data_IF_216275517934
#
_entry.id   IF_216275517934
#
_cell.length_a   1.000
_cell.length_b   1.000
_cell.length_c   1.000
_cell.angle_alpha   90.00
_cell.angle_beta   90.00
_cell.angle_gamma   90.00
#
_symmetry.space_group_name_H-M   'P 1'
#
loop_
_entity.id
_entity.type
_entity.pdbx_description
1 polymer ?
#
# COMPACT_ATOMS: atom_id res chain seq x y z
N UNK A 1 -23.32 9.78 -47.52
CA UNK A 1 -23.64 10.78 -46.14
C UNK A 1 -23.69 9.64 -45.32
N UNK A 2 -23.65 8.64 -45.58
CA UNK A 2 -23.94 7.36 -44.82
C UNK A 2 -22.72 7.36 -43.91
N UNK A 3 -21.38 7.20 -44.28
CA UNK A 3 -19.93 7.46 -43.74
C UNK A 3 -20.23 8.36 -42.22
N UNK A 4 -20.21 9.63 -42.92
CA UNK A 4 -20.14 10.52 -42.25
C UNK A 4 -21.28 10.76 -40.46
N UNK A 5 -22.38 9.73 -40.70
CA UNK A 5 -22.94 9.28 -39.20
C UNK A 5 -22.55 8.17 -38.60
N UNK A 6 -22.03 7.70 -39.65
CA UNK A 6 -21.27 6.37 -38.52
C UNK A 6 -20.43 6.41 -38.02
N UNK A 7 -19.34 7.77 -38.72
CA UNK A 7 -17.61 8.37 -37.86
C UNK A 7 -18.33 9.00 -36.39
N UNK A 8 -19.38 9.73 -37.04
CA UNK A 8 -19.97 10.77 -35.70
C UNK A 8 -20.50 9.91 -34.34
N UNK A 9 -21.28 8.51 -35.12
CA UNK A 9 -21.80 7.59 -33.83
C UNK A 9 -20.31 6.91 -33.44
N UNK A 10 -19.52 6.34 -33.84
CA UNK A 10 -18.30 5.95 -33.39
C UNK A 10 -17.14 6.62 -32.54
N UNK A 11 -17.08 7.90 -33.07
CA UNK A 11 -16.29 8.92 -31.78
C UNK A 11 -17.22 9.07 -30.83
N UNK A 12 -18.58 9.39 -31.01
CA UNK A 12 -19.70 9.47 -30.06
C UNK A 12 -19.73 8.19 -28.83
N UNK A 13 -19.37 6.71 -29.40
CA UNK A 13 -19.42 6.00 -28.73
C UNK A 13 -17.83 5.96 -27.74
N UNK A 14 -16.86 6.26 -28.23
CA UNK A 14 -15.27 6.04 -28.07
C UNK A 14 -15.48 7.37 -26.86
N UNK A 15 -15.78 8.71 -26.59
CA UNK A 15 -15.90 9.63 -26.15
C UNK A 15 -16.73 9.10 -24.80
N UNK A 16 -18.18 8.46 -25.29
CA UNK A 16 -18.87 8.08 -23.83
C UNK A 16 -17.75 7.02 -23.12
N UNK A 17 -17.43 6.11 -23.72
CA UNK A 17 -16.56 4.59 -23.09
C UNK A 17 -15.12 5.50 -22.15
N UNK A 18 -14.67 6.80 -22.63
CA UNK A 18 -13.88 7.30 -22.03
C UNK A 18 -14.08 8.00 -20.99
N UNK A 19 -15.66 8.78 -20.72
CA UNK A 19 -15.97 9.65 -19.61
C UNK A 19 -16.42 8.86 -18.70
N UNK A 20 -16.76 7.39 -19.12
CA UNK A 20 -17.28 6.34 -18.00
C UNK A 20 -15.93 5.68 -17.64
N UNK A 21 -15.65 5.38 -18.53
CA UNK A 21 -14.08 5.05 -17.69
C UNK A 21 -13.44 5.81 -16.45
N UNK A 22 -12.93 7.11 -17.37
CA UNK A 22 -12.65 7.87 -16.59
C UNK A 22 -13.44 8.47 -14.90
N UNK A 23 -14.70 8.41 -14.58
CA UNK A 23 -15.46 8.75 -13.71
C UNK A 23 -15.32 7.04 -12.93
N UNK A 24 -15.59 6.23 -13.27
CA UNK A 24 -14.99 4.82 -12.71
C UNK A 24 -14.03 4.63 -11.85
N UNK A 25 -12.95 5.13 -12.59
CA UNK A 25 -11.71 5.21 -12.08
C UNK A 25 -11.48 6.21 -11.11
N UNK A 26 -11.88 7.35 -11.20
CA UNK A 26 -12.11 8.49 -10.18
C UNK A 26 -12.86 8.04 -8.86
N UNK A 27 -14.22 7.38 -9.06
CA UNK A 27 -14.90 6.99 -8.22
C UNK A 27 -14.10 5.91 -7.32
N UNK A 28 -13.57 4.60 -8.00
CA UNK A 28 -12.81 3.68 -6.92
C UNK A 28 -11.69 4.20 -6.57
N UNK A 29 -10.55 5.36 -6.82
CA UNK A 29 -9.37 5.73 -6.26
C UNK A 29 -9.99 6.90 -5.11
N UNK A 30 -10.72 7.48 -4.65
CA UNK A 30 -11.66 8.08 -4.07
C UNK A 30 -12.78 7.53 -2.81
N UNK A 31 -12.77 6.19 -3.10
CA UNK A 31 -13.51 5.54 -2.15
C UNK A 31 -13.08 4.68 -1.73
N UNK A 32 -12.53 4.77 -0.12
CA UNK A 32 -12.11 3.76 0.79
C UNK A 32 -13.36 2.58 0.84
N UNK A 33 -12.76 1.64 0.71
CA UNK A 33 -13.61 0.30 1.36
C UNK A 33 -13.17 -0.27 2.63
N UNK A 34 -12.12 0.03 2.98
CA UNK A 34 -11.53 -0.20 4.55
C UNK A 34 -10.63 0.68 4.78
N UNK A 35 -10.39 1.21 5.85
CA UNK A 35 -9.09 1.98 6.53
C UNK A 35 -8.32 1.46 7.48
N UNK A 36 -7.34 1.34 7.89
CA UNK A 36 -6.30 0.66 8.97
C UNK A 36 -4.89 1.09 8.98
N UNK A 37 -4.15 0.78 10.06
CA UNK A 37 -2.74 0.53 10.53
C UNK A 37 -2.40 -0.50 10.41
N UNK A 38 -1.08 -0.55 10.38
CA UNK A 38 -0.50 -1.39 9.89
C UNK A 38 0.94 -1.10 10.43
N UNK A 39 1.59 -2.12 11.70
CA UNK A 39 3.02 -1.87 11.98
C UNK A 39 4.03 -3.19 11.59
N UNK A 40 5.32 -2.80 10.77
CA UNK A 40 5.95 -3.81 10.39
C UNK A 40 7.40 -3.57 10.01
N UNK A 41 8.68 -4.04 9.38
CA UNK A 41 9.49 -3.75 9.12
C UNK A 41 9.58 -3.24 7.73
N UNK A 42 9.89 -2.49 6.91
CA UNK A 42 9.92 -2.23 5.53
C UNK A 42 10.88 -2.67 4.89
N UNK A 43 10.52 -3.57 3.95
CA UNK A 43 11.56 -4.53 3.22
C UNK A 43 12.17 -4.10 2.25
N UNK A 44 11.32 -4.02 1.40
CA UNK A 44 11.16 -3.63 -0.17
C UNK A 44 10.15 -2.21 -0.32
N UNK A 45 10.67 -1.38 -1.01
CA UNK A 45 10.28 -0.05 -1.45
C UNK A 45 11.11 0.59 -2.55
N UNK A 46 10.33 0.25 -3.84
CA UNK A 46 10.65 0.46 -5.50
C UNK A 46 9.75 1.29 -6.24
N UNK A 47 10.48 1.86 -6.99
CA UNK A 47 9.50 2.79 -8.44
C UNK A 47 9.75 1.49 -9.64
N UNK A 48 8.34 1.10 -9.47
CA UNK A 48 7.72 -0.04 -10.78
C UNK A 48 7.09 0.63 -11.36
N UNK A 49 6.41 -0.30 -12.55
CA UNK A 49 5.72 0.22 -13.55
C UNK A 49 6.53 0.51 -14.85
N UNK A 50 5.79 0.20 -16.65
CA UNK A 50 6.45 0.48 -17.74
C UNK A 50 5.64 1.28 -18.15
N UNK A 51 4.61 2.06 -17.89
CA UNK A 51 4.46 3.16 -18.83
C UNK A 51 3.59 3.71 -17.50
N UNK A 52 3.26 3.86 -16.43
CA UNK A 52 3.34 4.76 -15.35
C UNK A 52 3.88 4.15 -14.15
N UNK A 53 4.76 4.77 -13.98
CA UNK A 53 5.67 4.32 -12.52
C UNK A 53 5.18 4.69 -11.19
N UNK A 54 4.28 3.58 -10.53
CA UNK A 54 4.06 3.89 -9.06
C UNK A 54 5.07 3.59 -8.48
N UNK A 55 4.83 4.20 -6.37
CA UNK A 55 5.82 3.25 -5.55
C UNK A 55 5.53 2.52 -5.08
N UNK A 56 6.45 1.47 -4.81
CA UNK A 56 5.22 0.36 -4.01
C UNK A 56 6.16 -0.65 -3.23
N UNK A 57 5.73 -1.09 -2.01
CA UNK A 57 5.93 -1.17 -0.74
C UNK A 57 5.55 -2.51 -0.61
N UNK A 58 6.83 -3.16 0.32
CA UNK A 58 6.33 -4.70 1.35
C UNK A 58 6.82 -4.35 2.80
N UNK A 59 6.11 -4.14 3.74
CA UNK A 59 5.92 -4.35 5.01
C UNK A 59 5.79 -6.02 5.39
N UNK A 60 6.98 -6.40 6.59
CA UNK A 60 6.85 -7.71 7.10
C UNK A 60 6.29 -7.67 8.59
N UNK A 61 5.06 -8.04 8.82
CA UNK A 61 4.28 -8.44 9.78
C UNK A 61 4.96 -9.24 10.54
N UNK A 62 5.72 -9.35 11.80
CA UNK A 62 5.95 -10.25 12.94
C UNK A 62 4.96 -9.75 13.97
N UNK A 63 4.04 -11.51 13.95
CA UNK A 63 3.13 -11.37 15.09
C UNK A 63 3.14 -11.79 16.18
N UNK A 64 4.88 -13.08 16.12
CA UNK A 64 5.15 -14.20 17.42
C UNK A 64 6.79 -14.46 16.41
N UNK A 65 7.66 -14.60 17.58
CA UNK A 65 9.09 -14.79 17.33
C UNK A 65 8.92 -16.31 16.57
N UNK A 66 9.59 -16.43 15.54
CA UNK A 66 10.10 -18.02 14.93
C UNK A 66 8.67 -18.20 14.07
N UNK A 67 7.55 -17.65 13.44
CA UNK A 67 6.85 -17.54 13.30
C UNK A 67 7.04 -16.78 11.75
N UNK A 68 6.44 -17.41 10.33
CA UNK A 68 7.26 -16.82 9.20
C UNK A 68 6.17 -15.80 9.25
N UNK A 69 6.80 -14.33 8.69
CA UNK A 69 5.87 -12.83 9.03
C UNK A 69 5.37 -12.71 7.58
N UNK A 70 3.82 -12.29 8.00
CA UNK A 70 3.42 -12.10 6.91
C UNK A 70 3.80 -10.88 6.07
N UNK A 71 3.71 -10.97 4.63
CA UNK A 71 4.21 -9.60 3.98
C UNK A 71 2.65 -8.92 3.51
N UNK A 72 2.92 -7.53 3.68
CA UNK A 72 1.79 -6.81 3.37
C UNK A 72 3.07 -6.14 2.23
N UNK A 73 1.94 -6.49 0.87
CA UNK A 73 2.33 -5.15 -0.25
C UNK A 73 1.77 -4.36 0.04
N UNK A 74 1.76 -2.54 -0.47
CA UNK A 74 1.37 -1.53 -0.20
C UNK A 74 1.69 -1.00 -1.70
N UNK A 75 0.97 0.33 -2.10
CA UNK A 75 1.25 1.08 -3.20
C UNK A 75 1.39 2.71 -2.59
N UNK A 76 1.99 3.58 -2.68
CA UNK A 76 2.11 4.88 -1.92
C UNK A 76 2.03 5.94 -3.29
N UNK A 77 1.04 7.04 -3.44
CA UNK A 77 1.44 7.65 -4.51
C UNK A 77 1.80 9.59 -4.17
N UNK A 78 1.88 9.90 -2.50
CA UNK A 78 1.98 10.72 -2.01
C UNK A 78 3.63 11.08 -1.79
N UNK A 79 4.12 12.18 -2.48
CA UNK A 79 5.76 12.02 -2.64
C UNK A 79 6.35 12.30 -1.02
N UNK A 80 5.65 12.95 -0.19
CA UNK A 80 6.26 13.16 0.90
C UNK A 80 6.01 11.85 1.78
N UNK A 81 5.78 10.93 1.72
CA UNK A 81 5.04 10.06 2.53
C UNK A 81 6.49 8.65 1.82
N UNK A 82 6.65 9.01 0.16
CA UNK A 82 7.42 8.47 -0.23
C UNK A 82 8.99 8.56 0.21
N UNK A 83 9.30 9.62 -0.11
CA UNK A 83 10.36 10.17 0.50
C UNK A 83 10.85 9.78 2.37
N UNK A 84 9.42 9.88 3.28
CA UNK A 84 9.73 9.11 4.48
C UNK A 84 10.28 7.90 4.79
N UNK A 85 9.64 6.99 3.57
CA UNK A 85 9.61 5.43 3.76
C UNK A 85 10.86 5.34 3.43
N UNK A 86 11.22 6.04 1.76
CA UNK A 86 12.46 5.73 1.39
C UNK A 86 13.72 5.93 2.57
N UNK A 87 13.50 6.81 3.13
CA UNK A 87 14.99 6.92 4.43
C UNK A 87 14.68 5.92 5.39
N UNK A 88 13.68 5.35 5.42
CA UNK A 88 13.80 4.44 6.40
C UNK A 88 13.49 2.70 5.90
N UNK A 89 13.64 2.37 5.11
CA UNK A 89 14.14 0.75 4.61
C UNK A 89 15.02 0.19 5.07
N UNK A 90 14.46 -0.94 5.67
CA UNK A 90 15.09 -1.81 7.02
C UNK A 90 14.86 -1.51 8.44
N UNK A 91 14.12 -0.49 8.48
CA UNK A 91 13.50 -0.11 9.96
C UNK A 91 12.46 -0.52 10.20
N UNK A 92 11.40 -0.46 11.34
CA UNK A 92 10.28 -0.85 11.24
C UNK A 92 9.31 0.55 11.58
N UNK A 93 8.18 0.54 10.90
CA UNK A 93 7.60 2.12 10.60
C UNK A 93 5.63 1.36 10.56
N UNK A 94 5.00 2.60 10.68
CA UNK A 94 3.56 1.80 11.13
C UNK A 94 3.04 2.84 9.69
N UNK A 95 2.47 1.92 8.98
CA UNK A 95 1.46 3.08 7.98
C UNK A 95 0.14 2.73 8.14
N UNK A 96 -0.33 3.93 8.13
CA UNK A 96 -2.05 3.83 7.37
C UNK A 96 -2.57 3.57 6.24
N UNK A 97 -3.55 3.40 6.06
CA UNK A 97 -3.76 2.24 4.64
C UNK A 97 -5.51 3.03 4.23
N UNK A 98 -5.92 3.42 3.37
CA UNK A 98 -7.25 2.98 2.40
C UNK A 98 -6.76 1.54 1.72
N UNK A 99 -7.99 0.80 1.67
CA UNK A 99 -8.53 -0.03 0.70
C UNK A 99 -9.29 0.22 -0.07
N UNK A 100 -9.21 0.52 -1.59
CA UNK A 100 -9.86 0.94 -2.95
C UNK A 100 -9.89 -0.31 -3.50
N UNK A 101 -10.90 -0.98 -3.25
CA UNK A 101 -11.81 -2.27 -4.60
C UNK A 101 -11.51 -1.49 -5.70
N UNK A 102 -11.05 -2.62 -6.49
CA UNK A 102 -11.32 -2.54 -7.89
C UNK A 102 -10.95 -1.51 -9.19
N UNK A 103 -9.86 -0.88 -8.53
CA UNK A 103 -8.95 -0.13 -9.24
C UNK A 103 -8.86 -0.79 -10.60
N UNK A 104 -9.04 -0.21 -11.63
CA UNK A 104 -9.29 -0.71 -13.04
C UNK A 104 -7.81 -1.13 -13.59
N UNK A 105 -6.26 -0.15 -13.17
CA UNK A 105 -5.20 -0.37 -14.29
C UNK A 105 -4.31 -0.15 -12.83
N UNK A 106 -3.03 -0.90 -13.03
CA UNK A 106 -1.69 -1.11 -12.72
C UNK A 106 -0.98 0.48 -12.73
N UNK A 107 -1.30 1.33 -13.56
CA UNK A 107 -1.19 2.67 -13.79
C UNK A 107 -1.14 3.83 -12.53
N UNK A 108 -2.34 2.92 -11.43
CA UNK A 108 -2.85 3.90 -10.55
C UNK A 108 -2.40 3.15 -9.23
N UNK A 109 -2.29 1.66 -9.73
CA UNK A 109 -1.65 1.23 -8.00
C UNK A 109 -1.21 -0.37 -7.99
N UNK A 110 -0.35 -0.92 -7.85
CA UNK A 110 -0.46 -2.39 -8.39
C UNK A 110 -1.24 -3.00 -7.09
N UNK A 111 -1.25 -2.86 -6.13
CA UNK A 111 -1.96 -3.25 -4.67
C UNK A 111 -3.37 -2.27 -4.67
N UNK A 112 -4.36 -2.89 -4.02
CA UNK A 112 -5.53 -2.40 -3.48
C UNK A 112 -5.39 -1.34 -2.44
N UNK A 113 -4.09 -1.56 -1.28
CA UNK A 113 -3.67 -0.28 -0.51
C UNK A 113 -2.93 0.23 -0.60
N UNK A 114 -3.76 1.67 -0.13
CA UNK A 114 -2.79 3.25 -0.66
C UNK A 114 -2.57 3.80 0.60
N UNK A 115 -1.22 3.84 0.65
CA UNK A 115 -0.52 4.46 2.19
C UNK A 115 -0.87 5.78 1.96
N UNK A 116 -1.31 6.58 3.08
CA UNK A 116 -1.87 7.88 2.90
C UNK A 116 -0.46 8.16 4.23
N UNK A 117 -0.55 8.05 5.37
CA UNK A 117 0.66 8.00 6.11
C UNK A 117 1.16 7.15 6.45
N UNK A 118 2.98 7.77 6.72
CA UNK A 118 3.64 6.75 7.39
C UNK A 118 4.31 7.59 8.87
N UNK A 119 4.52 6.58 9.80
CA UNK A 119 4.66 6.64 11.31
C UNK A 119 6.18 6.67 11.17
N UNK A 120 7.49 7.20 11.50
CA UNK A 120 9.00 6.75 11.23
C UNK A 120 9.37 7.03 12.74
N UNK A 121 9.81 5.81 13.43
CA UNK A 121 10.51 6.02 15.02
C UNK A 121 10.54 5.02 15.10
N UNK A 122 11.25 4.56 16.59
CA UNK A 122 11.95 4.12 17.09
C UNK A 122 10.51 3.96 18.16
N UNK A 123 9.86 2.85 17.06
CA UNK A 123 8.73 1.78 18.11
C UNK A 123 9.77 0.59 18.59
N UNK A 124 10.59 0.87 19.60
CA UNK A 124 11.46 -0.34 19.81
C UNK A 124 10.53 -1.22 19.78
N UNK A 125 11.12 -2.80 19.08
CA UNK A 125 10.83 -3.80 19.26
C UNK A 125 11.72 -4.19 20.11
N UNK A 126 11.14 -4.80 21.70
CA UNK A 126 12.23 -5.41 22.01
C UNK A 126 12.76 -6.50 21.48
N UNK A 127 13.83 -5.95 21.20
CA UNK A 127 14.55 -7.24 20.25
C UNK A 127 14.81 -8.52 20.45
N UNK A 128 14.37 -9.56 19.95
CA UNK A 128 14.05 -11.27 20.36
C UNK A 128 15.83 -11.44 21.21
N UNK A 129 16.69 -10.97 20.82
CA UNK A 129 18.24 -10.63 21.85
C UNK A 129 17.65 -10.11 23.03
N UNK A 130 16.64 -9.10 23.29
CA UNK A 130 16.89 -8.53 24.73
C UNK A 130 15.45 -9.08 25.19
N UNK A 131 14.52 -9.70 24.48
CA UNK A 131 13.26 -11.00 25.37
C UNK A 131 13.97 -11.88 26.01
N UNK A 132 14.83 -12.49 25.58
CA UNK A 132 15.63 -13.43 25.95
C UNK A 132 16.56 -13.21 27.27
N UNK A 133 16.72 -12.22 27.42
CA UNK A 133 17.83 -11.58 28.48
C UNK A 133 16.76 -11.32 30.00
N UNK A 134 15.73 -10.84 30.07
CA UNK A 134 14.76 -10.58 31.28
C UNK A 134 15.09 -12.35 32.28
N UNK A 135 15.19 -12.34 33.23
CA UNK A 135 14.87 -13.47 34.54
C UNK A 135 13.91 -13.80 34.24
N UNK A 136 13.62 -14.98 33.94
CA UNK A 136 12.09 -14.76 34.10
C UNK A 136 11.51 -14.94 35.74
N UNK A 137 10.63 -15.01 36.11
CA UNK A 137 9.86 -14.21 37.70
C UNK A 137 10.21 -15.57 38.54
N UNK A 138 10.86 -15.48 39.50
CA UNK A 138 10.94 -16.63 40.05
C UNK A 138 9.84 -16.81 40.50
N UNK A 139 9.44 -18.41 40.36
CA UNK A 139 7.75 -18.40 40.93
C UNK A 139 8.12 -18.60 42.32
N UNK A 140 6.90 -18.53 43.03
CA UNK A 140 6.92 -18.54 44.69
C UNK A 140 7.01 -19.75 44.94
N UNK A 141 8.15 -20.28 45.76
CA UNK A 141 8.12 -21.49 46.47
C UNK A 141 6.98 -22.36 47.54
N UNK A 142 6.54 -22.94 46.82
CA UNK A 142 5.81 -23.50 47.82
C UNK A 142 6.08 -24.59 48.39
#
# INVERSE_FOLDING_TARGET
MPKARATAILLSVIAAVAVLGSLYTWFTLTWAYSEGDRAGYLQTFSKKGWLCKTWEGEILLSSMPGAIPERFAFTVRDEAVVQQLNNNIGRRVQISYEQHKGVPTSCFGDTEYFVKRAVTGPVDPVSPSQAQGAPAPAAPAQ
#
